data_IF_601184738379
#
_entry.id   IF_601184738379
#
_cell.length_a   1.000
_cell.length_b   1.000
_cell.length_c   1.000
_cell.angle_alpha   90.00
_cell.angle_beta   90.00
_cell.angle_gamma   90.00
#
_symmetry.space_group_name_H-M   'P 1'
#
loop_
_entity.id
_entity.type
_entity.pdbx_description
1 polymer ?
#
# COMPACT_ATOMS: atom_id res chain seq x y z
N UNK A 1 1.48 -14.53 -9.05
CA UNK A 1 1.33 -14.66 -8.08
C UNK A 1 1.05 -12.73 -7.77
N UNK A 2 -0.10 -12.61 -7.51
CA UNK A 2 -0.49 -11.00 -7.27
C UNK A 2 0.49 -9.96 -6.31
N UNK A 3 1.17 -9.32 -6.01
CA UNK A 3 1.77 -8.41 -5.02
C UNK A 3 0.84 -7.03 -4.94
N UNK A 4 0.33 -7.29 -3.47
CA UNK A 4 -0.09 -6.42 -2.92
C UNK A 4 1.15 -5.34 -2.08
N UNK A 5 0.72 -4.26 -1.86
CA UNK A 5 1.46 -2.96 -1.07
C UNK A 5 0.34 -2.74 0.01
N UNK A 6 0.42 -3.34 1.01
CA UNK A 6 0.01 -3.30 2.38
C UNK A 6 0.42 -1.96 3.27
N UNK A 7 -0.77 -0.71 2.93
CA UNK A 7 0.04 0.71 3.93
C UNK A 7 -0.79 0.76 5.22
N UNK A 8 -0.29 0.94 6.34
CA UNK A 8 -1.07 1.22 7.69
C UNK A 8 0.01 1.26 8.76
N UNK A 9 -0.12 2.77 9.20
CA UNK A 9 0.60 2.94 10.68
C UNK A 9 0.90 2.48 12.07
N UNK A 10 -0.24 1.69 11.97
CA UNK A 10 -0.68 0.45 12.45
C UNK A 10 -0.03 -0.69 12.36
N UNK A 11 1.13 -1.32 13.51
CA UNK A 11 2.01 -2.31 13.35
C UNK A 11 0.69 -3.58 13.13
N UNK A 12 -0.15 -3.54 14.09
CA UNK A 12 -0.89 -4.69 14.25
C UNK A 12 -2.35 -5.06 13.01
N UNK A 13 -2.24 -3.88 12.25
CA UNK A 13 -3.41 -3.79 11.37
C UNK A 13 -2.60 -4.23 9.97
N UNK A 14 -1.43 -3.70 9.81
CA UNK A 14 -0.47 -4.34 9.05
C UNK A 14 0.02 -5.92 8.70
N UNK A 15 0.23 -6.35 10.25
CA UNK A 15 0.41 -7.77 10.19
C UNK A 15 -0.93 -8.44 9.82
N UNK A 16 -1.87 -7.78 10.69
CA UNK A 16 -3.22 -8.54 10.59
C UNK A 16 -3.81 -9.35 8.68
N UNK A 17 -3.01 -7.48 8.31
CA UNK A 17 -3.83 -7.52 6.35
C UNK A 17 -2.99 -8.43 6.03
N UNK A 18 -1.25 -8.11 6.12
CA UNK A 18 -0.50 -8.92 5.45
C UNK A 18 -0.40 -10.67 5.75
N UNK A 19 -1.57 -10.85 7.00
CA UNK A 19 -1.12 -12.29 7.08
C UNK A 19 -2.58 -12.78 6.48
N UNK A 20 -3.43 -12.34 6.34
CA UNK A 20 -4.51 -12.40 6.17
C UNK A 20 -4.23 -12.70 4.35
N UNK A 21 -3.87 -11.78 3.35
CA UNK A 21 -3.37 -11.73 1.87
C UNK A 21 -2.48 -13.21 1.74
N UNK A 22 -1.07 -13.13 2.76
CA UNK A 22 -0.49 -14.45 2.63
C UNK A 22 -1.17 -15.08 2.48
N UNK A 23 -1.96 -15.56 3.62
CA UNK A 23 -2.67 -16.83 3.53
C UNK A 23 -3.66 -17.11 2.58
N UNK A 24 -3.66 -16.13 1.76
CA UNK A 24 -5.09 -16.11 0.54
C UNK A 24 -3.92 -16.68 -0.71
N UNK A 25 -2.79 -16.36 -0.72
CA UNK A 25 -1.57 -16.88 -1.90
C UNK A 25 -1.51 -15.27 -2.62
N UNK A 26 -1.25 -14.49 -2.11
CA UNK A 26 -0.51 -13.07 -2.22
C UNK A 26 1.03 -12.85 -2.00
N UNK A 27 1.59 -12.35 -2.89
CA UNK A 27 2.55 -11.81 -2.37
C UNK A 27 2.25 -10.56 -1.76
N UNK A 28 3.15 -10.00 -0.31
CA UNK A 28 2.33 -8.53 0.08
C UNK A 28 4.04 -7.54 0.63
N UNK A 29 3.91 -6.60 0.35
CA UNK A 29 4.99 -5.66 0.61
C UNK A 29 4.41 -4.75 1.62
N UNK A 30 5.01 -4.68 2.51
CA UNK A 30 4.17 -4.29 4.06
C UNK A 30 5.22 -2.33 3.80
N UNK A 31 4.58 -1.64 4.33
CA UNK A 31 4.99 -0.11 4.41
C UNK A 31 4.29 0.50 5.48
N UNK A 32 5.27 1.37 6.61
CA UNK A 32 4.39 1.69 7.65
C UNK A 32 3.81 3.17 7.64
N UNK A 33 3.98 3.87 6.34
CA UNK A 33 3.89 5.47 6.48
C UNK A 33 3.77 5.48 4.57
N UNK A 34 2.99 6.33 4.37
CA UNK A 34 2.67 7.07 2.76
C UNK A 34 4.43 7.37 1.80
N UNK A 35 4.89 7.70 2.70
CA UNK A 35 6.29 7.74 2.07
C UNK A 35 7.22 6.50 2.05
N UNK A 36 7.27 5.45 2.68
CA UNK A 36 7.62 4.71 2.44
C UNK A 36 7.25 3.45 1.26
N UNK A 37 5.97 3.94 1.45
CA UNK A 37 5.13 2.97 0.39
C UNK A 37 5.39 3.63 -0.98
N UNK A 38 5.36 4.98 -1.28
CA UNK A 38 5.76 5.33 -2.28
C UNK A 38 7.23 5.41 -2.83
N UNK A 39 8.20 4.92 -1.75
CA UNK A 39 9.71 4.63 -2.31
C UNK A 39 9.90 3.14 -2.39
N UNK A 40 8.81 2.66 -2.29
CA UNK A 40 8.82 0.93 -2.82
C UNK A 40 7.97 0.62 -3.64
N UNK A 41 7.00 1.80 -4.34
CA UNK A 41 6.26 1.58 -5.43
C UNK A 41 7.27 2.26 -6.97
N UNK A 42 8.29 2.82 -6.09
CA UNK A 42 9.02 3.35 -7.28
C UNK A 42 10.07 2.25 -7.72
N UNK A 43 10.50 1.52 -7.02
CA UNK A 43 11.48 0.55 -7.36
C UNK A 43 10.73 -0.91 -7.38
N UNK A 44 9.27 -1.51 -7.05
CA UNK A 44 8.96 -2.53 -6.90
C UNK A 44 7.18 -2.13 -7.29
N UNK A 45 7.01 -3.01 -8.80
CA UNK A 45 5.85 -2.81 -9.41
C UNK A 45 4.76 -3.95 -8.66
N UNK A 46 3.67 -3.77 -8.35
CA UNK A 46 2.84 -3.96 -7.37
C UNK A 46 0.91 -4.13 -8.25
N UNK A 47 0.72 -5.21 -8.08
CA UNK A 47 -0.79 -5.07 -8.48
C UNK A 47 -2.14 -4.77 -7.87
N UNK A 48 -1.68 -4.20 -6.71
CA UNK A 48 -2.51 -3.65 -5.91
C UNK A 48 -2.54 -2.90 -4.89
N UNK A 49 -2.50 -1.50 -4.36
CA UNK A 49 -2.27 -0.83 -2.91
C UNK A 49 -3.69 -1.19 -2.13
N UNK A 50 -3.33 -1.03 -0.92
CA UNK A 50 -4.14 -1.64 -0.20
C UNK A 50 -3.48 0.06 0.87
N UNK A 51 -4.01 1.07 1.29
CA UNK A 51 -3.65 2.07 2.17
C UNK A 51 -4.85 2.44 3.22
N UNK A 52 -4.11 2.50 4.28
CA UNK A 52 -4.88 3.56 5.53
C UNK A 52 -5.22 5.21 4.97
N UNK A 53 -5.86 5.37 5.37
CA UNK A 53 -6.16 7.16 5.08
C UNK A 53 -5.41 7.86 5.90
N UNK A 54 -5.26 7.93 7.20
CA UNK A 54 -4.78 8.55 8.18
C UNK A 54 -3.26 8.01 8.72
N UNK A 55 -2.67 8.74 8.01
CA UNK A 55 -0.86 8.14 8.54
C UNK A 55 -0.02 9.00 8.89
N UNK A 56 1.10 9.17 9.97
CA UNK A 56 1.92 9.75 9.84
C UNK A 56 2.58 10.71 8.31
N UNK A 57 3.59 11.30 8.48
CA UNK A 57 4.74 11.79 7.70
C UNK A 57 3.89 11.98 5.85
N UNK A 58 3.04 11.11 5.30
CA UNK A 58 2.20 10.98 4.18
C UNK A 58 1.12 10.47 4.41
N UNK A 59 0.04 11.02 4.45
CA UNK A 59 -1.30 10.47 4.31
C UNK A 59 -1.44 9.61 3.04
N UNK A 60 -2.88 8.69 3.18
CA UNK A 60 -2.89 7.87 1.89
C UNK A 60 -3.40 8.61 0.88
N UNK A 61 -4.17 9.92 1.34
CA UNK A 61 -4.10 10.70 0.30
C UNK A 61 -3.71 11.06 -0.79
N UNK A 62 -2.44 11.79 0.08
CA UNK A 62 -1.53 12.17 -0.45
C UNK A 62 -0.57 10.97 -1.05
N UNK A 63 -0.19 9.86 -0.55
CA UNK A 63 -0.23 8.81 -1.28
C UNK A 63 -0.69 8.76 -2.55
N UNK A 64 -1.93 8.40 -2.42
CA UNK A 64 -2.55 8.22 -3.97
C UNK A 64 -2.12 9.34 -4.78
N UNK A 65 -2.22 10.60 -4.70
CA UNK A 65 -2.08 11.12 -5.35
C UNK A 65 -0.31 11.54 -6.13
N UNK A 66 0.56 11.14 -5.39
CA UNK A 66 1.53 10.88 -5.41
C UNK A 66 2.24 9.47 -6.38
N UNK A 67 1.52 8.63 -5.98
CA UNK A 67 1.04 7.40 -7.23
C UNK A 67 0.78 7.67 -8.33
N UNK A 68 -0.12 8.58 -8.29
CA UNK A 68 -0.81 8.74 -9.85
C UNK A 68 -0.34 9.68 -10.69
N UNK A 69 0.78 10.29 -10.26
CA UNK A 69 2.30 10.56 -11.02
C UNK A 69 2.76 9.53 -12.17
N UNK A 70 3.12 8.44 -11.10
CA UNK A 70 4.16 7.28 -11.68
C UNK A 70 3.26 6.75 -12.69
N UNK A 71 3.84 6.62 -13.64
CA UNK A 71 3.65 5.82 -14.95
C UNK A 71 2.43 4.59 -15.02
N UNK A 72 3.10 3.42 -13.76
CA UNK A 72 3.43 2.23 -13.81
C UNK A 72 1.90 2.08 -12.56
N UNK A 73 1.89 3.70 -11.92
CA UNK A 73 0.72 3.06 -11.11
C UNK A 73 -0.55 4.03 -11.54
N UNK A 74 -0.45 4.62 -13.07
CA UNK A 74 -1.65 5.14 -13.61
C UNK A 74 -3.16 4.55 -13.55
N UNK A 75 -3.06 3.12 -13.48
CA UNK A 75 -4.33 2.24 -13.61
C UNK A 75 -4.38 0.95 -12.29
N UNK A 76 -3.34 1.18 -11.89
CA UNK A 76 -3.22 0.38 -10.47
C UNK A 76 -4.48 0.45 -9.67
N UNK A 77 -5.18 -0.33 -9.52
CA UNK A 77 -6.39 -0.30 -8.15
C UNK A 77 -5.47 0.22 -6.80
N UNK A 78 -6.21 1.32 -5.98
CA UNK A 78 -6.02 1.34 -4.72
C UNK A 78 -7.06 1.98 -4.15
N UNK A 79 -7.00 0.60 -2.93
CA UNK A 79 -8.79 0.19 -2.20
C UNK A 79 -7.84 1.59 -0.41
N UNK A 80 -8.59 2.56 -0.39
CA UNK A 80 -8.63 2.60 0.61
C UNK A 80 -9.16 1.64 2.33
N UNK A 81 -8.49 1.55 3.00
CA UNK A 81 -8.73 1.29 4.39
C UNK A 81 -9.09 2.21 5.09
N UNK A 82 -10.62 2.32 6.22
CA UNK A 82 -10.52 3.63 7.19
C UNK A 82 -11.58 2.85 7.88
N UNK A 83 -11.51 3.28 9.32
CA UNK A 83 -12.07 3.33 10.06
C UNK A 83 -13.81 4.33 10.16
#
# INVERSE_FOLDING_TARGET
MATILAVDDSASMRQMVSFTLKGAGFDVIEAADGQQALDKAKTTAVDLVLSDVNMPVMDGIELVKNLRTLPDYKFTPILMLTT
#
